data_IF_138521777975
#
_entry.id   IF_138521777975
#
_cell.length_a   1.000
_cell.length_b   1.000
_cell.length_c   1.000
_cell.angle_alpha   90.00
_cell.angle_beta   90.00
_cell.angle_gamma   90.00
#
_symmetry.space_group_name_H-M   'P 1'
#
loop_
_entity.id
_entity.type
_entity.pdbx_description
1 polymer ?
#
# COMPACT_ATOMS: atom_id res chain seq x y z
N UNK A 1 66.58 23.28 -2.62
CA UNK A 1 65.96 22.06 -3.16
C UNK A 1 65.49 21.15 -2.26
N UNK A 2 64.18 20.64 -2.06
CA UNK A 2 63.01 20.60 -1.48
C UNK A 2 62.73 20.79 -0.07
N UNK A 3 61.62 21.46 0.06
CA UNK A 3 60.84 21.58 1.12
C UNK A 3 59.35 22.60 0.26
N UNK A 4 58.27 21.65 -0.52
CA UNK A 4 57.47 22.32 -1.01
C UNK A 4 56.52 21.03 -1.26
N UNK A 5 56.58 19.86 -1.04
CA UNK A 5 55.55 18.77 -1.26
C UNK A 5 54.64 18.16 -0.60
N UNK A 6 54.92 18.49 0.60
CA UNK A 6 54.10 17.90 1.84
C UNK A 6 52.77 18.39 2.56
N UNK A 7 52.66 19.90 2.07
CA UNK A 7 51.29 20.13 2.63
C UNK A 7 50.12 20.31 1.61
N UNK A 8 50.03 19.50 0.35
CA UNK A 8 48.97 19.28 -0.62
C UNK A 8 47.89 18.53 0.03
N UNK A 9 48.26 17.26 0.28
CA UNK A 9 47.92 15.87 0.47
C UNK A 9 47.13 15.71 1.75
N UNK A 10 47.80 17.04 2.94
CA UNK A 10 46.87 17.03 4.19
C UNK A 10 45.37 17.48 3.71
N UNK A 11 44.94 18.73 2.83
CA UNK A 11 44.16 19.32 2.71
C UNK A 11 43.46 19.06 1.82
N UNK A 12 43.46 17.93 1.22
CA UNK A 12 43.20 17.53 -0.04
C UNK A 12 41.89 15.84 0.57
N UNK A 13 42.56 15.38 1.52
CA UNK A 13 42.20 14.23 2.45
C UNK A 13 40.85 15.10 3.42
N UNK A 14 41.26 16.11 4.02
CA UNK A 14 40.16 16.87 4.87
C UNK A 14 39.13 16.84 4.37
N UNK A 15 39.43 17.54 2.97
CA UNK A 15 38.03 18.35 2.25
C UNK A 15 37.40 16.68 1.29
N UNK A 16 37.71 15.88 1.10
CA UNK A 16 37.75 15.00 0.62
C UNK A 16 36.62 14.19 1.81
N UNK A 17 36.83 14.29 2.64
CA UNK A 17 35.96 13.36 4.45
C UNK A 17 34.99 14.15 4.26
N UNK A 18 34.85 16.05 4.35
CA UNK A 18 34.04 16.85 4.62
C UNK A 18 32.95 16.68 3.26
N UNK A 19 33.03 16.20 2.43
CA UNK A 19 32.10 16.58 0.96
C UNK A 19 31.71 14.88 0.87
N UNK A 20 32.16 13.46 1.65
CA UNK A 20 31.89 12.15 2.09
C UNK A 20 30.53 12.17 2.56
N UNK A 21 30.74 13.50 3.84
CA UNK A 21 29.84 13.84 5.43
C UNK A 21 28.91 14.78 4.67
N UNK A 22 29.12 15.49 3.80
CA UNK A 22 28.08 16.39 3.47
C UNK A 22 26.85 15.24 2.79
N UNK A 23 27.52 14.62 1.68
CA UNK A 23 26.76 13.74 0.35
C UNK A 23 25.87 13.40 1.56
N UNK A 24 26.50 12.26 2.07
CA UNK A 24 25.54 11.32 3.19
C UNK A 24 24.14 11.55 3.98
N UNK A 25 24.36 13.14 4.62
CA UNK A 25 23.67 13.81 5.21
C UNK A 25 22.90 14.36 4.38
N UNK A 26 23.22 14.82 2.82
CA UNK A 26 21.89 15.47 2.15
C UNK A 26 21.13 14.10 1.73
N UNK A 27 21.80 12.72 1.46
CA UNK A 27 21.22 11.52 1.12
C UNK A 27 20.21 11.69 1.95
N UNK A 28 20.41 11.43 3.80
CA UNK A 28 19.53 11.76 4.77
C UNK A 28 18.49 12.15 4.39
N UNK A 29 18.64 13.30 4.46
CA UNK A 29 17.92 14.53 4.35
C UNK A 29 16.99 14.20 2.85
N UNK A 30 17.08 13.87 1.88
CA UNK A 30 16.20 13.72 1.35
C UNK A 30 14.93 12.26 0.99
N UNK A 31 15.54 11.20 2.09
CA UNK A 31 14.95 9.66 2.39
C UNK A 31 13.60 10.30 3.85
N UNK A 32 13.81 11.84 4.41
CA UNK A 32 12.96 11.97 5.35
C UNK A 32 11.57 12.81 4.62
N UNK A 33 11.68 13.45 3.32
CA UNK A 33 10.94 14.08 2.69
C UNK A 33 9.77 13.43 1.69
N UNK A 34 9.40 12.26 2.25
CA UNK A 34 7.91 11.91 1.84
C UNK A 34 6.82 12.70 2.17
N UNK A 35 6.60 14.43 1.57
CA UNK A 35 5.45 14.74 2.02
C UNK A 35 4.57 13.96 1.13
N UNK A 36 3.57 13.75 2.27
CA UNK A 36 2.06 12.80 2.33
C UNK A 36 1.23 13.72 0.90
N UNK A 37 0.75 13.59 0.07
CA UNK A 37 -0.29 13.92 -1.13
C UNK A 37 -1.62 13.97 -0.04
N UNK A 38 -2.56 15.42 -0.34
CA UNK A 38 -3.66 15.41 0.22
C UNK A 38 -4.55 14.15 0.03
N UNK A 39 -5.03 13.72 1.19
CA UNK A 39 -6.20 12.77 1.13
C UNK A 39 -6.95 12.42 -0.10
N UNK A 40 -7.31 11.71 -0.71
CA UNK A 40 -8.36 11.56 -2.11
C UNK A 40 -9.31 9.88 -1.54
N UNK A 41 -10.13 9.82 0.00
CA UNK A 41 -10.43 9.31 0.35
C UNK A 41 -11.93 8.52 -0.13
N UNK A 42 -12.35 9.26 -1.82
CA UNK A 42 -13.14 8.75 -2.67
C UNK A 42 -13.00 8.80 -4.37
N UNK A 43 -11.76 8.05 -4.50
CA UNK A 43 -11.58 8.06 -5.24
C UNK A 43 -11.99 6.62 -6.24
N UNK A 44 -12.98 7.16 -7.25
CA UNK A 44 -13.38 5.61 -8.34
C UNK A 44 -12.58 6.32 -9.75
N UNK A 45 -12.14 5.24 -10.17
CA UNK A 45 -11.39 4.96 -11.50
C UNK A 45 -13.09 4.38 -12.45
N UNK A 46 -13.21 5.51 -13.24
CA UNK A 46 -13.93 4.89 -14.69
C UNK A 46 -12.73 4.26 -15.80
N UNK A 47 -11.92 4.44 -15.31
CA UNK A 47 -10.40 3.84 -16.63
C UNK A 47 -10.88 2.71 -16.97
N UNK A 48 -10.82 3.60 -18.32
CA UNK A 48 -10.99 3.00 -19.93
C UNK A 48 -9.44 2.19 -20.39
N UNK A 49 -8.69 2.32 -19.36
CA UNK A 49 -6.88 2.78 -19.85
C UNK A 49 -6.13 1.80 -18.48
N UNK A 50 -6.91 0.50 -17.75
CA UNK A 50 -6.04 -0.44 -17.11
C UNK A 50 -5.71 -1.85 -18.04
N UNK A 51 -5.01 -2.89 -17.52
CA UNK A 51 -5.37 -3.95 -18.01
C UNK A 51 -6.39 -5.20 -18.02
N UNK A 52 -7.44 -4.63 -17.41
CA UNK A 52 -8.54 -4.73 -17.80
C UNK A 52 -9.75 -4.14 -18.46
N UNK A 53 -8.91 -3.72 -19.86
CA UNK A 53 -9.23 -3.29 -21.15
C UNK A 53 -9.97 -3.89 -21.88
N UNK A 54 -11.18 -4.75 -21.33
CA UNK A 54 -11.87 -5.45 -22.65
C UNK A 54 -13.01 -5.45 -21.71
N UNK A 55 -14.16 -4.92 -21.72
CA UNK A 55 -15.52 -5.91 -20.93
C UNK A 55 -16.38 -4.06 -20.76
N UNK A 56 -15.99 -3.25 -20.69
CA UNK A 56 -16.69 -2.36 -20.14
C UNK A 56 -18.19 -2.26 -20.93
N UNK A 57 -18.01 -2.64 -21.63
CA UNK A 57 -19.71 -2.89 -22.37
C UNK A 57 -20.32 -4.21 -21.79
N UNK A 58 -20.87 -3.93 -20.41
CA UNK A 58 -22.28 -4.55 -19.90
C UNK A 58 -22.27 -3.83 -18.10
N UNK A 59 -22.72 -2.81 -18.10
CA UNK A 59 -22.97 -2.92 -16.72
C UNK A 59 -24.12 -3.64 -16.01
N UNK A 60 -24.19 -4.22 -16.00
CA UNK A 60 -24.90 -5.40 -16.12
C UNK A 60 -25.80 -6.16 -14.36
N UNK A 61 -24.26 -5.76 -13.52
CA UNK A 61 -24.58 -6.29 -12.35
C UNK A 61 -22.71 -6.02 -11.73
N UNK A 62 -23.14 -4.92 -10.68
CA UNK A 62 -22.50 -4.03 -10.20
C UNK A 62 -21.40 -4.39 -9.02
N UNK A 63 -20.69 -5.25 -9.83
CA UNK A 63 -19.33 -6.04 -8.44
C UNK A 63 -17.98 -5.07 -8.40
N UNK A 64 -17.47 -5.14 -7.48
CA UNK A 64 -16.41 -4.65 -7.78
C UNK A 64 -15.49 -4.71 -6.45
N UNK A 65 -13.96 -3.82 -6.47
CA UNK A 65 -13.24 -4.39 -5.59
C UNK A 65 -12.62 -2.96 -5.32
N UNK A 66 -12.20 -2.50 -4.32
CA UNK A 66 -11.98 -0.59 -3.63
C UNK A 66 -10.85 -1.27 -2.75
N UNK A 67 -9.43 -0.85 -2.85
CA UNK A 67 -8.43 -0.71 -2.48
C UNK A 67 -8.57 0.59 -1.67
N UNK A 68 -8.32 0.25 -0.28
CA UNK A 68 -8.30 1.07 0.88
C UNK A 68 -7.52 1.28 1.66
N UNK A 69 -7.11 2.82 1.97
CA UNK A 69 -6.40 2.89 3.20
C UNK A 69 -6.88 3.96 4.22
N UNK A 70 -6.77 3.37 5.52
CA UNK A 70 -7.51 4.28 6.59
C UNK A 70 -6.14 4.86 7.60
N UNK A 71 -6.03 6.15 8.32
CA UNK A 71 -5.41 6.81 9.83
C UNK A 71 -5.61 5.43 10.57
N UNK A 72 -4.50 5.31 11.09
CA UNK A 72 -4.76 4.41 12.59
C UNK A 72 -4.17 5.69 13.52
N UNK A 73 -4.38 4.53 14.68
CA UNK A 73 -2.76 5.34 16.00
C UNK A 73 -1.62 4.72 15.67
N UNK A 74 -1.52 3.68 14.56
CA UNK A 74 -0.46 3.31 14.64
C UNK A 74 0.13 3.73 12.73
N UNK A 75 0.45 3.14 12.20
CA UNK A 75 1.24 3.93 10.89
C UNK A 75 0.52 3.82 9.42
N UNK A 76 -1.06 3.33 10.23
CA UNK A 76 -2.42 3.08 9.08
C UNK A 76 -2.42 1.83 8.35
N UNK A 77 -3.45 1.72 7.53
CA UNK A 77 -3.54 0.13 7.33
C UNK A 77 -4.14 0.45 6.21
N UNK A 78 -3.89 -0.58 5.64
CA UNK A 78 -4.49 -0.99 4.18
C UNK A 78 -5.24 -2.40 3.48
N UNK A 79 -6.02 -2.13 2.89
CA UNK A 79 -7.19 -3.29 2.76
C UNK A 79 -7.92 -3.50 1.49
N UNK A 80 -8.45 -4.38 1.12
CA UNK A 80 -9.87 -4.17 0.40
C UNK A 80 -11.02 -4.35 0.80
N UNK A 81 -12.25 -3.78 -0.09
CA UNK A 81 -13.67 -3.76 0.10
C UNK A 81 -14.00 -4.40 -1.21
N UNK A 82 -14.91 -5.36 -1.17
CA UNK A 82 -15.07 -6.26 -2.22
C UNK A 82 -16.52 -6.38 -2.13
N UNK A 83 -17.64 -6.57 -3.40
CA UNK A 83 -18.94 -6.70 -3.55
C UNK A 83 -20.01 -6.51 -4.48
N UNK A 84 -21.08 -6.12 -3.79
CA UNK A 84 -21.84 -6.07 -4.99
C UNK A 84 -22.77 -4.70 -4.55
N UNK A 85 -23.00 -3.90 -5.57
CA UNK A 85 -23.73 -2.47 -5.71
C UNK A 85 -25.15 -3.06 -6.47
N UNK A 86 -25.88 -2.40 -6.66
CA UNK A 86 -27.37 -2.07 -6.67
C UNK A 86 -27.47 -1.59 -8.22
N UNK A 87 -28.11 -1.39 -9.19
CA UNK A 87 -28.67 -0.81 -10.05
C UNK A 87 -28.86 0.51 -10.19
N UNK A 88 -28.66 1.14 -8.40
CA UNK A 88 -29.02 2.58 -8.27
C UNK A 88 -27.03 2.79 -8.15
N UNK A 89 -25.89 1.83 -8.29
CA UNK A 89 -24.81 1.99 -7.56
C UNK A 89 -24.60 1.96 -6.13
N UNK A 90 -25.48 1.54 -5.25
CA UNK A 90 -25.53 1.76 -3.86
C UNK A 90 -24.91 0.19 -3.88
N UNK A 91 -23.71 0.38 -2.44
CA UNK A 91 -23.32 -1.01 -1.98
C UNK A 91 -23.81 -1.91 -1.08
N UNK A 92 -24.75 -3.03 -1.63
CA UNK A 92 -25.41 -3.95 -1.00
C UNK A 92 -24.81 -4.87 -0.50
N UNK A 93 -23.59 -5.70 -0.66
CA UNK A 93 -23.31 -6.26 -0.08
C UNK A 93 -21.47 -6.01 0.08
N UNK A 94 -21.16 -6.08 0.73
CA UNK A 94 -19.35 -5.78 1.58
C UNK A 94 -18.76 -7.02 1.97
N UNK A 95 -17.91 -7.53 1.58
CA UNK A 95 -16.57 -8.30 2.29
C UNK A 95 -15.20 -7.33 2.67
N UNK A 96 -14.78 -7.61 3.41
CA UNK A 96 -13.37 -7.20 3.66
C UNK A 96 -11.58 -8.16 3.80
N UNK A 97 -10.75 -7.93 2.95
CA UNK A 97 -9.51 -8.53 3.29
C UNK A 97 -8.64 -7.79 3.57
N UNK A 98 -7.82 -7.99 4.67
CA UNK A 98 -6.84 -7.06 5.33
C UNK A 98 -5.60 -8.04 5.77
N UNK A 99 -4.61 -7.36 6.12
CA UNK A 99 -3.46 -8.15 7.13
C UNK A 99 -3.05 -7.63 8.12
N UNK A 100 -3.36 -7.81 9.39
CA UNK A 100 -2.97 -6.95 10.76
C UNK A 100 -2.73 -8.25 11.48
N UNK A 101 -1.78 -8.11 12.51
CA UNK A 101 -1.87 -8.58 13.80
C UNK A 101 -3.08 -9.22 14.66
N UNK A 102 -3.34 -10.60 15.26
CA UNK A 102 -4.42 -10.88 15.31
C UNK A 102 -4.39 -10.15 16.66
N UNK A 103 -4.71 -8.92 17.17
CA UNK A 103 -4.81 -8.01 18.54
C UNK A 103 -5.20 -6.74 18.43
N UNK A 104 -6.15 -6.76 19.15
CA UNK A 104 -6.06 -5.16 19.68
C UNK A 104 -5.01 -4.30 20.41
N UNK A 105 -4.29 -4.94 21.31
CA UNK A 105 -2.71 -4.66 21.95
C UNK A 105 -2.28 -4.10 20.71
N UNK A 106 -1.78 -2.78 20.83
CA UNK A 106 -0.66 -2.18 20.56
C UNK A 106 1.16 -2.95 20.33
N UNK A 107 1.29 -3.78 21.51
CA UNK A 107 2.46 -4.56 21.64
C UNK A 107 2.73 -5.55 20.59
N UNK A 108 2.18 -6.43 19.77
CA UNK A 108 2.34 -7.46 18.41
C UNK A 108 2.70 -6.73 17.77
N UNK A 109 1.92 -5.25 17.41
CA UNK A 109 2.66 -4.21 16.17
C UNK A 109 3.90 -3.58 16.60
N UNK A 110 4.41 -3.75 17.54
CA UNK A 110 6.02 -3.21 17.68
C UNK A 110 7.12 -4.88 17.40
N UNK A 111 6.24 -5.63 17.95
CA UNK A 111 6.59 -6.83 18.52
C UNK A 111 7.28 -7.76 16.38
N UNK A 112 6.34 -7.39 15.97
CA UNK A 112 6.33 -7.49 14.66
C UNK A 112 7.36 -7.22 13.30
N UNK A 113 7.79 -5.88 14.17
CA UNK A 113 9.10 -5.54 13.74
C UNK A 113 9.99 -6.10 14.08
N UNK A 114 10.66 -6.74 14.23
CA UNK A 114 11.35 -8.07 14.92
C UNK A 114 11.48 -9.70 14.88
N UNK A 115 10.23 -10.09 15.09
CA UNK A 115 9.41 -11.21 14.74
C UNK A 115 8.32 -11.68 13.80
N UNK A 116 7.54 -12.54 13.11
CA UNK A 116 6.67 -12.61 13.16
C UNK A 116 5.50 -12.89 14.17
N UNK A 117 4.56 -12.41 13.77
CA UNK A 117 3.55 -12.11 15.01
C UNK A 117 1.94 -13.47 14.01
N UNK A 118 1.17 -13.70 14.76
CA UNK A 118 -0.26 -14.11 14.45
C UNK A 118 -1.09 -12.95 13.69
N UNK A 119 -1.48 -13.37 12.97
CA UNK A 119 -2.39 -12.22 11.74
C UNK A 119 -3.86 -12.87 11.47
N UNK A 120 -4.61 -11.68 11.54
CA UNK A 120 -5.98 -11.85 11.03
C UNK A 120 -6.02 -11.10 9.59
N UNK A 121 -6.98 -11.74 8.88
CA UNK A 121 -7.48 -11.18 7.66
C UNK A 121 -8.79 -10.30 6.95
N UNK A 122 -9.53 -10.38 8.19
CA UNK A 122 -11.06 -9.13 8.19
C UNK A 122 -10.80 -8.06 8.10
N UNK A 123 -11.68 -7.39 9.00
CA UNK A 123 -11.58 -5.89 9.13
C UNK A 123 -10.89 -5.69 10.47
N UNK A 124 -9.79 -5.10 10.68
CA UNK A 124 -9.70 -4.49 11.70
C UNK A 124 -10.29 -3.38 12.23
N UNK A 125 -10.06 -2.77 13.53
CA UNK A 125 -10.93 -1.61 14.28
C UNK A 125 -10.19 -0.39 13.13
N UNK A 126 -11.62 0.29 12.96
CA UNK A 126 -11.66 1.68 12.06
C UNK A 126 -11.65 1.20 10.09
N UNK A 127 -11.51 -0.03 9.73
CA UNK A 127 -11.55 -0.45 8.22
C UNK A 127 -13.39 0.05 7.82
N UNK A 128 -13.84 0.35 8.65
CA UNK A 128 -15.72 0.57 7.92
C UNK A 128 -15.85 2.03 8.21
N UNK A 129 -15.45 2.90 8.93
CA UNK A 129 -15.43 4.05 9.59
C UNK A 129 -15.26 5.19 8.34
N UNK A 130 -15.84 5.80 7.77
CA UNK A 130 -15.71 6.57 6.36
C UNK A 130 -14.80 7.84 6.85
N UNK A 131 -14.58 7.82 8.02
CA UNK A 131 -14.08 9.43 8.61
C UNK A 131 -12.58 9.13 8.90
N UNK A 132 -12.14 7.61 9.10
CA UNK A 132 -10.56 7.80 8.61
C UNK A 132 -10.11 6.87 7.82
N UNK A 133 -10.91 6.73 6.75
CA UNK A 133 -10.75 6.71 5.24
C UNK A 133 -9.48 7.33 4.34
N UNK A 134 -8.36 7.50 3.91
CA UNK A 134 -6.78 8.10 4.32
C UNK A 134 -7.27 8.20 2.03
N UNK A 135 -7.26 7.40 1.72
CA UNK A 135 -7.17 6.87 0.36
C UNK A 135 -7.94 5.92 0.33
N UNK A 136 -8.28 6.09 -1.06
CA UNK A 136 -9.13 4.48 -1.94
C UNK A 136 -9.12 4.89 -3.88
N UNK A 137 -9.09 3.28 -4.03
CA UNK A 137 -9.27 3.21 -5.55
C UNK A 137 -10.33 1.97 -5.66
N UNK A 138 -11.35 2.58 -6.25
CA UNK A 138 -12.42 1.28 -6.62
C UNK A 138 -12.29 0.92 -8.18
N UNK A 139 -12.42 -0.01 -8.53
CA UNK A 139 -12.36 -0.90 -9.40
C UNK A 139 -13.39 -1.82 -9.76
N UNK A 140 -14.43 -1.84 -10.77
CA UNK A 140 -15.16 -2.25 -11.37
C UNK A 140 -15.13 -3.61 -12.00
N UNK A 141 -15.66 -4.45 -11.84
CA UNK A 141 -15.50 -5.59 -12.47
C UNK A 141 -17.31 -6.64 -12.76
N UNK A 142 -16.69 -7.33 -13.87
CA UNK A 142 -17.75 -8.15 -14.22
C UNK A 142 -17.59 -9.39 -13.29
N UNK A 143 -18.52 -9.96 -13.57
CA UNK A 143 -19.09 -11.46 -12.64
C UNK A 143 -17.78 -12.37 -12.61
N UNK A 144 -17.44 -12.72 -13.37
CA UNK A 144 -16.30 -13.34 -14.06
C UNK A 144 -14.95 -13.16 -13.12
N UNK A 145 -14.93 -11.57 -13.45
CA UNK A 145 -13.32 -10.93 -12.81
C UNK A 145 -13.91 -11.60 -11.52
N UNK A 146 -14.48 -10.40 -10.93
CA UNK A 146 -15.40 -11.32 -9.23
C UNK A 146 -15.05 -11.90 -8.94
N UNK A 147 -15.43 -12.98 -9.63
CA UNK A 147 -15.05 -14.90 -8.61
C UNK A 147 -13.89 -14.87 -8.78
N UNK A 148 -13.14 -14.69 -9.58
CA UNK A 148 -11.69 -14.95 -9.80
C UNK A 148 -10.60 -14.13 -8.96
N UNK A 149 -11.37 -12.98 -8.68
CA UNK A 149 -10.76 -11.92 -7.41
C UNK A 149 -11.35 -12.78 -5.82
N UNK A 150 -12.45 -13.19 -5.91
CA UNK A 150 -12.65 -13.32 -4.61
C UNK A 150 -11.77 -14.79 -4.23
N UNK A 151 -12.02 -15.90 -5.33
CA UNK A 151 -11.16 -17.17 -4.65
C UNK A 151 -9.53 -16.98 -4.83
N UNK A 152 -9.06 -15.82 -5.75
CA UNK A 152 -7.70 -15.59 -4.78
C UNK A 152 -7.71 -15.17 -3.31
N UNK A 153 -8.86 -14.13 -3.22
CA UNK A 153 -8.28 -13.47 -1.87
C UNK A 153 -8.72 -14.75 -0.47
N UNK A 154 -9.80 -15.55 -1.17
CA UNK A 154 -9.85 -16.66 -0.10
C UNK A 154 -8.81 -17.63 0.34
N UNK A 155 -7.81 -17.84 -1.05
CA UNK A 155 -6.38 -18.68 -0.92
C UNK A 155 -5.60 -17.53 -0.18
N UNK A 156 -5.83 -16.73 -0.20
CA UNK A 156 -4.82 -15.54 0.26
C UNK A 156 -4.86 -15.80 1.94
N UNK A 157 -6.27 -15.40 2.26
CA UNK A 157 -6.72 -15.40 3.68
C UNK A 157 -6.26 -16.46 4.41
N UNK A 158 -6.63 -17.81 4.06
CA UNK A 158 -5.94 -18.88 4.38
C UNK A 158 -4.51 -19.34 4.52
N UNK A 159 -3.90 -18.90 3.55
CA UNK A 159 -2.60 -18.79 3.75
C UNK A 159 -1.66 -17.60 4.86
N UNK A 160 -2.37 -16.41 4.62
CA UNK A 160 -1.88 -15.69 5.44
C UNK A 160 -1.99 -15.62 7.23
N UNK A 161 -1.15 -16.67 7.41
CA UNK A 161 -1.07 -16.84 8.96
C UNK A 161 -0.49 -15.88 10.07
N UNK A 162 0.64 -15.31 9.67
CA UNK A 162 1.61 -13.88 10.27
C UNK A 162 1.36 -12.69 9.19
N UNK A 163 1.90 -11.88 9.86
CA UNK A 163 2.15 -10.87 9.70
C UNK A 163 3.77 -10.51 10.35
N UNK A 164 4.25 -9.53 9.47
CA UNK A 164 5.63 -8.92 9.89
C UNK A 164 6.15 -7.54 9.12
N UNK A 165 6.15 -6.95 10.08
CA UNK A 165 6.11 -5.22 9.67
C UNK A 165 7.07 -5.11 8.33
N UNK A 166 8.03 -5.48 8.15
CA UNK A 166 9.01 -5.29 7.18
C UNK A 166 8.65 -6.53 5.92
N UNK A 167 8.42 -7.74 6.18
CA UNK A 167 8.42 -8.62 5.15
C UNK A 167 7.29 -8.81 4.73
N UNK A 168 6.40 -8.67 5.74
CA UNK A 168 4.39 -9.40 4.77
C UNK A 168 3.27 -8.78 5.45
N UNK A 169 3.52 -7.64 5.25
CA UNK A 169 2.53 -6.51 6.21
C UNK A 169 1.11 -6.28 5.51
N UNK A 170 0.18 -5.64 5.71
CA UNK A 170 -1.08 -4.74 5.07
C UNK A 170 -0.73 -4.41 3.58
N UNK A 171 0.26 -3.66 3.11
CA UNK A 171 0.61 -3.26 1.84
C UNK A 171 0.78 -4.44 0.80
N UNK A 172 1.74 -5.81 1.78
CA UNK A 172 2.29 -6.83 0.51
C UNK A 172 1.11 -7.95 0.45
N UNK A 173 0.19 -7.74 1.45
CA UNK A 173 -1.05 -8.76 0.98
C UNK A 173 -2.07 -7.67 0.30
N UNK A 174 -2.31 -6.53 0.20
CA UNK A 174 -3.07 -5.59 -0.65
C UNK A 174 -2.02 -5.64 -2.42
N UNK A 175 -0.97 -5.83 -2.14
CA UNK A 175 -0.26 -5.71 -3.54
C UNK A 175 -0.12 -7.27 -4.08
N UNK A 176 -0.43 -8.56 -3.73
CA UNK A 176 -0.65 -9.52 -4.05
C UNK A 176 -1.81 -9.71 -5.02
N UNK A 177 -3.18 -9.41 -4.02
CA UNK A 177 -4.65 -9.23 -4.47
C UNK A 177 -4.61 -8.24 -6.04
N UNK A 178 -3.78 -6.93 -5.68
CA UNK A 178 -3.23 -6.16 -6.95
C UNK A 178 -3.00 -6.94 -8.24
N UNK A 179 -2.06 -7.64 -8.21
CA UNK A 179 -1.01 -7.88 -9.01
C UNK A 179 -1.76 -9.41 -9.64
N UNK A 180 -2.45 -10.31 -8.99
CA UNK A 180 -3.32 -11.12 -9.20
C UNK A 180 -4.57 -11.01 -10.49
N UNK A 181 -4.75 -8.89 -10.05
CA UNK A 181 -5.60 -8.49 -11.33
C UNK A 181 -4.80 -8.52 -12.46
N UNK A 182 -3.33 -8.13 -12.69
CA UNK A 182 -3.34 -7.99 -13.12
C UNK A 182 -2.08 -6.73 -13.03
N UNK A 183 -2.67 -5.75 -12.00
CA UNK A 183 -1.68 -4.42 -11.89
C UNK A 183 -0.66 -4.02 -11.47
N UNK A 184 0.14 -2.94 -11.62
CA UNK A 184 1.55 -2.75 -11.06
C UNK A 184 1.46 -2.60 -9.84
N UNK A 185 2.10 -2.58 -8.69
CA UNK A 185 2.56 -2.47 -7.51
C UNK A 185 3.48 -1.69 -6.90
N UNK A 186 3.23 -0.44 -6.00
CA UNK A 186 4.54 0.40 -5.49
C UNK A 186 4.96 -0.82 -4.05
N UNK A 187 5.99 -0.24 -4.12
CA UNK A 187 6.80 -0.69 -2.48
C UNK A 187 5.89 -0.87 -1.53
N UNK A 188 6.14 -1.91 -0.88
CA UNK A 188 5.74 -2.43 0.40
C UNK A 188 5.43 -1.70 1.88
N UNK A 189 6.70 -1.11 1.66
CA UNK A 189 7.18 -0.05 2.68
C UNK A 189 6.61 1.65 2.73
N UNK A 190 6.02 1.76 1.57
CA UNK A 190 4.72 3.06 1.65
C UNK A 190 4.19 3.33 3.03
N UNK A 191 3.60 4.46 3.40
CA UNK A 191 2.63 4.60 4.66
C UNK A 191 1.15 3.98 3.32
N UNK A 192 0.55 3.42 4.17
CA UNK A 192 -0.78 2.75 3.61
C UNK A 192 -1.85 4.00 2.44
N UNK A 193 -1.51 5.38 3.20
CA UNK A 193 -2.09 6.34 2.25
C UNK A 193 -1.57 6.40 0.83
N UNK A 194 0.07 6.48 0.55
CA UNK A 194 0.62 7.02 0.04
C UNK A 194 0.76 5.58 -1.15
N UNK A 195 1.19 4.17 -0.15
CA UNK A 195 0.50 2.85 -0.99
C UNK A 195 -0.51 3.03 -2.00
N UNK A 196 -1.58 3.39 -1.37
CA UNK A 196 -3.01 3.28 -2.57
C UNK A 196 -3.05 4.23 -3.33
N UNK A 197 -2.23 5.46 -3.12
CA UNK A 197 -2.25 6.27 -4.20
C UNK A 197 -1.58 5.96 -5.07
N UNK A 198 -0.19 5.75 -5.20
CA UNK A 198 0.39 5.53 -6.36
C UNK A 198 0.41 3.96 -6.50
N UNK A 199 -0.54 2.98 -6.24
CA UNK A 199 -1.32 1.55 -6.61
C UNK A 199 -2.30 2.28 -7.19
N UNK A 200 -2.65 3.39 -7.49
CA UNK A 200 -4.05 4.25 -8.02
C UNK A 200 -2.74 4.67 -9.44
N UNK A 201 -2.29 5.78 -9.08
CA UNK A 201 -1.19 6.10 -10.45
C UNK A 201 -0.17 5.74 -11.74
N UNK A 202 -0.15 4.47 -10.79
CA UNK A 202 0.83 3.41 -11.59
C UNK A 202 0.02 2.50 -12.44
N UNK A 203 -1.48 2.67 -12.50
CA UNK A 203 -2.71 1.68 -13.52
C UNK A 203 -3.48 2.91 -13.99
N UNK A 204 -3.54 3.73 -14.59
CA UNK A 204 -4.39 4.92 -15.17
C UNK A 204 -5.61 5.09 -14.43
N UNK A 205 -5.55 5.33 -13.08
CA UNK A 205 -6.98 5.68 -12.46
C UNK A 205 -6.29 6.17 -10.79
#
# INVERSE_FOLDING_TARGET
MSDSEDNLSGVMTLARGRISLVILVALAAAACQTQDKNPEPRYVSSSLNGPAKLESQAREQGYFIEFRSRYALSYGHTYVIYGRTNKSGAVVQRQVAGLAPATLDPTPYVLGHFVPVPAETGASDGDLEEEYRSASWRVMLTQAEYNKVVAFIDKLKAKSKFWHASLYNCNAFVAEIARSMGYKTPGIWLRPQEFITRLREMNGG
#
